data_IF_299209852226
#
_entry.id   IF_299209852226
#
_cell.length_a   1.000
_cell.length_b   1.000
_cell.length_c   1.000
_cell.angle_alpha   90.00
_cell.angle_beta   90.00
_cell.angle_gamma   90.00
#
_symmetry.space_group_name_H-M   'P 1'
#
loop_
_entity.id
_entity.type
_entity.pdbx_description
1 polymer ?
#
# COMPACT_ATOMS: atom_id res chain seq x y z
N UNK A 1 -0.34 77.02 -26.44
CA UNK A 1 0.13 75.98 -25.33
C UNK A 1 -0.73 75.27 -24.71
N UNK A 2 -2.11 75.57 -24.30
CA UNK A 2 -2.75 74.91 -23.42
C UNK A 2 -3.30 73.63 -24.21
N UNK A 3 -3.50 73.35 -26.08
CA UNK A 3 -3.64 72.56 -26.19
C UNK A 3 -2.99 71.15 -26.65
N UNK A 4 -1.50 71.57 -26.44
CA UNK A 4 -0.35 70.40 -26.65
C UNK A 4 -0.49 69.80 -25.15
N UNK A 5 -0.83 70.51 -23.94
CA UNK A 5 -0.66 69.61 -22.94
C UNK A 5 -1.77 68.79 -22.77
N UNK A 6 -2.89 68.87 -23.16
CA UNK A 6 -4.00 68.15 -23.26
C UNK A 6 -4.20 66.96 -23.76
N UNK A 7 -3.57 66.96 -25.39
CA UNK A 7 -3.43 65.67 -25.83
C UNK A 7 -2.31 64.81 -25.11
N UNK A 8 -1.53 65.22 -24.90
CA UNK A 8 0.17 64.51 -23.77
C UNK A 8 -0.47 63.88 -22.56
N UNK A 9 -1.44 64.42 -22.11
CA UNK A 9 -2.00 63.87 -20.92
C UNK A 9 -3.32 62.56 -21.28
N UNK A 10 -3.62 62.99 -22.55
CA UNK A 10 -4.34 61.88 -22.84
C UNK A 10 -4.12 60.57 -23.66
N UNK A 11 -2.58 60.93 -24.25
CA UNK A 11 -2.06 59.54 -24.90
C UNK A 11 -1.70 58.82 -23.83
N UNK A 12 -0.64 59.66 -22.48
CA UNK A 12 0.03 58.76 -21.14
C UNK A 12 -1.44 58.28 -20.81
N UNK A 13 -2.55 58.20 -20.05
CA UNK A 13 -3.64 57.47 -20.04
C UNK A 13 -4.32 56.20 -20.66
N UNK A 14 -4.17 56.84 -22.03
CA UNK A 14 -4.68 55.63 -22.98
C UNK A 14 -3.12 53.99 -23.20
N UNK A 15 -1.89 54.81 -22.70
CA UNK A 15 -0.72 53.98 -22.83
C UNK A 15 -1.26 53.12 -21.25
N UNK A 16 -1.41 53.71 -20.31
CA UNK A 16 -1.67 52.82 -19.01
C UNK A 16 -2.45 52.17 -18.20
N UNK A 17 -3.89 51.89 -19.71
CA UNK A 17 -4.70 51.41 -19.86
C UNK A 17 -4.71 49.96 -20.43
N UNK A 18 -3.64 49.87 -21.01
CA UNK A 18 -3.94 48.54 -22.21
C UNK A 18 -2.58 47.51 -21.22
N UNK A 19 -1.92 47.92 -20.32
CA UNK A 19 -1.05 47.20 -18.99
C UNK A 19 -1.89 46.64 -18.27
N UNK A 20 -3.33 46.74 -18.23
CA UNK A 20 -4.02 45.46 -17.68
C UNK A 20 -4.83 44.31 -17.85
N UNK A 21 -4.69 44.36 -19.25
CA UNK A 21 -4.94 42.99 -19.36
C UNK A 21 -4.28 41.97 -19.00
N UNK A 22 -4.05 41.47 -17.84
CA UNK A 22 -3.86 40.82 -17.11
C UNK A 22 -3.25 39.33 -17.58
N UNK A 23 -2.86 38.58 -17.96
CA UNK A 23 -3.13 37.23 -18.46
C UNK A 23 -3.90 36.70 -17.07
N UNK A 24 -5.20 36.23 -18.38
CA UNK A 24 -6.07 35.41 -16.93
C UNK A 24 -5.90 34.09 -17.55
N UNK A 25 -5.26 33.74 -16.23
CA UNK A 25 -4.74 32.12 -16.70
C UNK A 25 -5.86 31.41 -16.83
N UNK A 26 -5.69 30.97 -17.52
CA UNK A 26 -7.18 30.07 -18.16
C UNK A 26 -7.09 28.44 -17.62
N UNK A 27 -6.44 27.99 -16.30
CA UNK A 27 -6.80 26.70 -15.87
C UNK A 27 -7.48 26.07 -15.82
N UNK A 28 -7.88 25.19 -17.00
CA UNK A 28 -9.44 24.17 -17.17
C UNK A 28 -10.07 24.02 -14.99
N UNK A 29 -10.62 23.90 -14.82
CA UNK A 29 -11.10 23.79 -13.65
C UNK A 29 -11.09 22.15 -13.40
N UNK A 30 -9.78 21.69 -12.68
CA UNK A 30 -9.61 20.55 -12.37
C UNK A 30 -10.57 20.13 -11.01
N UNK A 31 -10.74 18.76 -11.18
CA UNK A 31 -11.09 17.92 -9.67
C UNK A 31 -10.06 17.64 -8.89
N UNK A 32 -9.59 18.59 -7.77
CA UNK A 32 -8.89 18.53 -6.48
C UNK A 32 -8.87 16.90 -6.30
N UNK A 33 -7.66 16.21 -6.07
CA UNK A 33 -7.23 15.15 -5.50
C UNK A 33 -5.77 14.96 -4.67
N UNK A 34 -5.87 13.98 -4.84
CA UNK A 34 -3.99 13.28 -4.38
C UNK A 34 -3.64 11.95 -4.70
N UNK A 35 -2.60 11.87 -4.47
CA UNK A 35 -2.01 10.86 -4.49
C UNK A 35 -2.08 9.50 -3.32
N UNK A 36 -2.69 8.16 -3.49
CA UNK A 36 -2.36 7.40 -2.20
C UNK A 36 -1.71 6.27 -2.51
N UNK A 37 -1.25 5.06 -1.62
CA UNK A 37 -0.87 4.01 -1.85
C UNK A 37 -1.79 3.03 -0.99
N UNK A 38 -1.93 1.75 -1.50
CA UNK A 38 -2.32 0.91 -0.31
C UNK A 38 -0.91 -0.06 0.16
N UNK A 39 -0.84 0.69 1.48
CA UNK A 39 0.48 -0.14 1.83
C UNK A 39 0.09 -1.91 2.33
N UNK A 40 1.33 -2.54 2.24
CA UNK A 40 1.22 -3.87 2.72
C UNK A 40 2.04 -3.95 4.54
N UNK A 41 1.45 -4.15 5.34
CA UNK A 41 1.44 -4.08 6.28
C UNK A 41 2.74 -5.55 6.81
N UNK A 42 3.90 -5.50 7.42
CA UNK A 42 4.53 -6.76 8.01
C UNK A 42 4.31 -6.82 9.33
N UNK A 43 4.13 -8.09 9.64
CA UNK A 43 3.40 -8.07 11.31
C UNK A 43 4.32 -9.39 11.99
N UNK A 44 4.81 -9.55 13.01
CA UNK A 44 4.84 -10.75 13.49
C UNK A 44 3.22 -11.59 14.04
N UNK A 45 3.65 -12.88 13.70
CA UNK A 45 2.65 -13.57 14.09
C UNK A 45 2.55 -13.98 15.64
N UNK A 46 3.65 -13.79 16.37
CA UNK A 46 4.14 -13.71 17.83
C UNK A 46 4.65 -12.60 18.72
N UNK A 47 4.30 -12.11 19.42
CA UNK A 47 5.07 -10.89 20.48
C UNK A 47 6.25 -11.15 20.59
N UNK A 48 7.14 -10.13 20.54
CA UNK A 48 8.73 -10.66 20.83
C UNK A 48 9.61 -9.45 20.15
N UNK A 49 10.59 -9.34 20.94
CA UNK A 49 11.71 -8.24 20.69
C UNK A 49 12.26 -8.21 19.62
N UNK A 50 12.31 -7.47 18.57
CA UNK A 50 13.09 -7.20 17.03
C UNK A 50 14.59 -7.08 17.56
N UNK A 51 15.40 -8.26 17.13
CA UNK A 51 16.73 -8.49 17.46
C UNK A 51 17.32 -7.77 15.97
N UNK A 52 16.75 -7.90 15.34
CA UNK A 52 17.36 -7.65 13.74
C UNK A 52 16.46 -6.91 13.00
N UNK A 53 17.19 -5.69 12.20
CA UNK A 53 15.89 -4.78 11.06
C UNK A 53 17.20 -5.13 10.01
N UNK A 54 16.97 -5.54 9.19
CA UNK A 54 17.85 -5.57 7.71
C UNK A 54 17.91 -4.30 6.82
N UNK A 55 16.20 -3.58 6.77
CA UNK A 55 16.17 -2.77 5.60
C UNK A 55 15.61 -1.39 6.53
N UNK A 56 15.75 -0.65 5.55
CA UNK A 56 15.88 0.81 5.96
C UNK A 56 14.50 1.29 5.05
N UNK A 57 14.05 2.80 5.17
CA UNK A 57 13.35 3.49 4.74
C UNK A 57 13.61 3.63 3.42
N UNK A 58 12.86 3.25 2.15
CA UNK A 58 13.75 3.92 0.91
C UNK A 58 13.85 2.65 0.33
N UNK A 59 14.03 1.42 1.29
CA UNK A 59 14.77 0.19 0.40
C UNK A 59 14.15 0.03 -0.89
N UNK A 60 14.84 -0.70 -1.70
CA UNK A 60 13.53 -1.73 -2.67
C UNK A 60 13.91 -3.30 -2.21
N UNK A 61 12.55 -3.91 -2.08
CA UNK A 61 12.98 -5.32 -1.55
C UNK A 61 12.18 -6.04 -2.49
N UNK A 62 12.29 -7.26 -2.84
CA UNK A 62 12.03 -8.33 -3.68
C UNK A 62 10.81 -9.34 -2.57
N UNK A 63 10.28 -10.06 -3.02
CA UNK A 63 9.60 -11.38 -2.88
C UNK A 63 10.77 -12.29 -1.84
N UNK A 64 10.30 -12.44 -0.61
CA UNK A 64 10.75 -13.49 0.12
C UNK A 64 12.35 -12.78 0.68
N UNK A 65 12.64 -11.60 0.58
CA UNK A 65 13.96 -10.50 1.09
C UNK A 65 13.53 -10.60 2.55
N UNK A 66 14.35 -11.11 3.41
CA UNK A 66 14.38 -11.45 5.21
C UNK A 66 14.85 -9.50 5.15
N UNK A 67 13.24 -9.07 5.97
CA UNK A 67 13.08 -7.54 6.78
C UNK A 67 13.55 -7.80 7.87
N UNK A 68 13.16 -8.82 9.15
CA UNK A 68 13.37 -8.43 9.93
C UNK A 68 13.42 -9.80 10.89
N UNK A 69 14.22 -9.88 11.77
CA UNK A 69 14.23 -11.17 12.93
C UNK A 69 13.57 -10.51 14.35
N UNK A 70 12.57 -11.57 14.87
CA UNK A 70 12.29 -11.23 16.18
C UNK A 70 12.91 -12.41 17.45
N UNK A 71 13.38 -12.32 18.90
CA UNK A 71 13.74 -13.32 19.02
C UNK A 71 13.09 -14.68 19.25
N UNK A 72 14.11 -15.32 19.34
CA UNK A 72 13.82 -16.93 19.10
C UNK A 72 14.18 -17.98 19.91
N UNK A 73 15.17 -17.62 20.91
CA UNK A 73 15.38 -17.94 22.24
C UNK A 73 14.40 -19.17 23.03
N UNK A 74 13.28 -18.79 23.08
CA UNK A 74 12.21 -20.00 23.43
C UNK A 74 11.78 -21.07 22.83
N UNK A 75 11.49 -20.43 21.23
CA UNK A 75 10.93 -21.19 20.42
C UNK A 75 11.90 -22.37 19.99
N UNK A 76 13.50 -21.76 20.02
CA UNK A 76 14.93 -22.68 19.63
C UNK A 76 14.53 -23.47 20.63
N UNK A 77 14.60 -23.39 21.93
CA UNK A 77 14.61 -24.21 23.32
C UNK A 77 13.53 -25.31 23.35
N UNK A 78 12.30 -25.13 22.95
CA UNK A 78 11.20 -25.83 22.36
C UNK A 78 11.43 -27.00 21.37
N UNK A 79 12.09 -26.55 20.20
CA UNK A 79 12.61 -26.89 18.88
C UNK A 79 13.68 -28.29 19.46
N UNK A 80 14.75 -27.67 20.13
CA UNK A 80 15.31 -28.64 20.34
C UNK A 80 15.19 -29.51 21.69
N UNK A 81 14.07 -29.34 22.64
CA UNK A 81 13.42 -30.77 23.43
C UNK A 81 12.48 -31.36 22.44
N UNK A 82 11.57 -30.77 21.49
CA UNK A 82 10.73 -31.78 20.73
C UNK A 82 11.52 -32.74 19.83
N UNK A 83 13.37 -32.12 19.13
CA UNK A 83 14.01 -32.82 18.43
C UNK A 83 14.55 -34.19 19.32
N UNK A 84 14.69 -33.70 20.62
CA UNK A 84 15.49 -35.00 21.37
C UNK A 84 14.17 -35.90 21.88
N UNK A 85 12.86 -35.15 22.03
CA UNK A 85 11.59 -36.50 21.84
C UNK A 85 11.27 -37.20 20.86
N UNK A 86 11.95 -36.82 19.85
CA UNK A 86 11.76 -37.26 18.58
C UNK A 86 13.16 -38.73 18.16
N UNK A 87 14.25 -38.00 18.58
CA UNK A 87 15.24 -39.05 18.88
C UNK A 87 14.73 -40.49 19.73
N UNK A 88 14.35 -40.15 20.69
CA UNK A 88 13.92 -41.37 21.74
C UNK A 88 12.70 -42.03 20.75
N UNK A 89 11.83 -41.66 20.17
CA UNK A 89 10.48 -42.05 19.67
C UNK A 89 11.13 -43.14 18.40
N UNK A 90 11.93 -42.27 17.91
CA UNK A 90 12.65 -43.03 16.89
C UNK A 90 13.29 -44.23 17.09
N UNK A 91 14.05 -43.98 18.44
CA UNK A 91 15.11 -45.34 19.19
C UNK A 91 14.21 -46.44 19.38
N UNK A 92 13.03 -46.07 19.86
CA UNK A 92 12.03 -47.00 20.30
C UNK A 92 11.08 -47.16 19.30
N UNK A 93 10.70 -46.94 18.40
CA UNK A 93 10.51 -47.69 17.46
C UNK A 93 11.31 -48.63 17.05
N UNK A 94 12.75 -48.07 15.96
CA UNK A 94 13.76 -48.84 15.82
C UNK A 94 13.69 -50.32 16.59
N UNK A 95 13.36 -50.36 17.87
CA UNK A 95 13.87 -51.28 18.71
C UNK A 95 12.76 -52.41 18.95
N UNK A 96 11.35 -51.27 18.34
CA UNK A 96 10.07 -52.28 18.19
C UNK A 96 10.16 -53.24 17.35
N UNK A 97 10.14 -52.56 16.24
CA UNK A 97 10.62 -53.29 14.61
C UNK A 97 11.50 -54.27 14.48
N UNK A 98 12.52 -54.23 15.25
CA UNK A 98 13.52 -55.24 15.11
C UNK A 98 12.79 -56.25 15.97
N UNK A 99 12.16 -55.93 17.14
CA UNK A 99 12.00 -56.88 18.24
C UNK A 99 10.94 -57.56 17.24
N UNK A 100 9.71 -57.12 16.75
CA UNK A 100 8.59 -57.91 15.92
C UNK A 100 9.09 -58.47 14.99
N UNK A 101 10.00 -58.20 14.02
CA UNK A 101 11.00 -58.54 12.93
C UNK A 101 11.50 -60.47 13.54
N UNK A 102 11.93 -60.43 14.72
CA UNK A 102 12.78 -61.59 15.33
C UNK A 102 11.61 -62.46 16.01
N UNK A 103 10.11 -61.74 15.83
CA UNK A 103 9.13 -62.55 16.18
C UNK A 103 9.07 -62.48 17.99
N UNK A 104 9.63 -61.51 18.88
CA UNK A 104 10.15 -61.11 20.14
C UNK A 104 8.98 -60.60 20.56
N UNK A 105 8.96 -59.37 19.74
CA UNK A 105 7.87 -58.10 19.96
C UNK A 105 6.30 -58.56 19.85
N UNK A 106 5.34 -57.93 20.35
CA UNK A 106 4.03 -57.72 19.66
C UNK A 106 3.44 -56.82 18.85
N UNK A 107 2.81 -57.07 18.06
CA UNK A 107 2.27 -56.09 16.72
C UNK A 107 1.77 -54.69 17.79
N UNK A 108 1.24 -54.39 18.63
CA UNK A 108 0.67 -53.49 19.60
C UNK A 108 1.53 -52.91 20.03
N UNK A 109 3.10 -53.73 20.60
CA UNK A 109 4.11 -52.20 20.56
C UNK A 109 4.64 -51.36 19.67
N UNK A 110 4.88 -52.38 18.33
CA UNK A 110 5.11 -52.07 17.18
C UNK A 110 4.04 -50.65 17.11
N UNK A 111 2.54 -50.75 17.06
CA UNK A 111 1.91 -49.85 16.18
C UNK A 111 1.90 -48.69 17.58
N UNK A 112 1.78 -48.64 18.80
CA UNK A 112 2.64 -48.26 19.76
C UNK A 112 3.56 -46.92 19.28
N UNK A 113 4.48 -47.74 19.06
CA UNK A 113 5.85 -47.13 18.72
C UNK A 113 5.82 -46.00 17.48
N UNK A 114 5.08 -46.92 16.11
CA UNK A 114 4.55 -46.18 15.40
C UNK A 114 4.10 -44.30 15.69
N UNK A 115 2.74 -44.80 16.81
CA UNK A 115 2.17 -43.91 16.90
C UNK A 115 2.64 -42.61 17.91
N UNK A 116 3.54 -43.25 18.73
CA UNK A 116 4.32 -42.26 19.15
C UNK A 116 5.41 -41.56 18.55
N UNK A 117 6.26 -42.21 17.44
CA UNK A 117 7.17 -41.49 16.44
C UNK A 117 6.17 -40.69 15.88
N UNK A 118 5.25 -40.53 15.44
CA UNK A 118 4.29 -39.95 14.13
C UNK A 118 3.91 -38.47 14.98
N UNK A 119 3.78 -38.53 16.33
CA UNK A 119 3.37 -37.70 17.37
C UNK A 119 4.68 -36.64 17.08
N UNK A 120 5.37 -36.98 17.75
CA UNK A 120 6.59 -36.47 18.05
C UNK A 120 7.27 -35.85 16.75
N UNK A 121 7.41 -36.83 15.53
CA UNK A 121 7.17 -35.75 14.26
C UNK A 121 6.67 -34.46 14.00
N UNK A 122 5.29 -34.30 14.26
CA UNK A 122 4.61 -33.55 14.02
C UNK A 122 4.75 -32.34 15.01
N UNK A 123 5.39 -32.86 16.22
CA UNK A 123 6.20 -31.57 17.06
C UNK A 123 6.75 -31.14 16.79
N UNK A 124 7.74 -31.86 16.19
CA UNK A 124 9.28 -30.93 15.75
C UNK A 124 8.89 -30.09 14.64
N UNK A 125 7.59 -30.62 13.35
CA UNK A 125 7.14 -29.95 12.02
C UNK A 125 6.73 -28.65 12.82
N UNK A 126 5.65 -28.67 14.05
CA UNK A 126 4.94 -27.41 14.41
C UNK A 126 6.18 -26.74 14.91
N UNK A 127 6.98 -26.65 15.81
CA UNK A 127 8.18 -25.77 16.21
C UNK A 127 8.96 -25.41 15.55
N UNK A 128 9.45 -25.86 14.37
CA UNK A 128 10.21 -25.48 12.99
C UNK A 128 9.00 -24.21 12.79
N UNK A 129 8.00 -24.71 12.49
CA UNK A 129 6.91 -23.79 11.98
C UNK A 129 7.06 -22.61 13.12
N UNK A 130 7.15 -22.57 13.79
CA UNK A 130 7.05 -21.42 14.93
C UNK A 130 8.29 -20.62 14.90
N UNK A 131 9.33 -21.07 14.49
CA UNK A 131 10.96 -20.94 14.73
C UNK A 131 10.87 -20.11 13.60
N UNK A 132 10.66 -20.63 12.32
CA UNK A 132 10.35 -19.73 11.06
C UNK A 132 9.54 -18.34 11.07
N UNK A 133 8.32 -18.61 11.72
CA UNK A 133 7.83 -16.89 11.80
C UNK A 133 8.22 -16.44 12.64
N UNK A 134 9.36 -16.35 13.09
CA UNK A 134 9.87 -15.26 13.93
C UNK A 134 10.83 -14.45 13.19
N UNK A 135 10.93 -14.93 11.96
CA UNK A 135 11.76 -13.85 10.85
C UNK A 135 10.47 -13.44 9.91
N UNK A 136 10.43 -12.08 9.95
CA UNK A 136 9.50 -11.39 9.02
C UNK A 136 10.47 -11.61 7.18
N UNK A 137 9.36 -12.00 6.37
CA UNK A 137 9.77 -11.63 4.58
C UNK A 137 9.32 -11.09 4.14
N UNK A 138 9.38 -10.04 3.31
CA UNK A 138 8.64 -9.10 2.28
C UNK A 138 7.77 -10.38 1.60
N UNK A 139 6.25 -10.22 1.55
CA UNK A 139 5.59 -11.00 1.02
C UNK A 139 4.88 -10.90 -0.55
N UNK A 140 5.67 -8.85 -0.93
CA UNK A 140 5.24 -8.42 -2.11
C UNK A 140 6.47 -7.59 -2.49
N UNK A 141 6.91 -7.36 -3.77
CA UNK A 141 7.75 -6.51 -4.46
C UNK A 141 7.49 -5.16 -4.19
N UNK A 142 8.53 -4.43 -3.44
CA UNK A 142 8.34 -2.73 -3.36
C UNK A 142 9.18 -2.05 -2.38
N UNK A 143 8.85 -0.98 -2.59
CA UNK A 143 9.92 0.25 -1.64
C UNK A 143 9.28 -0.17 0.17
N UNK A 144 9.99 0.11 0.94
CA UNK A 144 9.99 0.00 2.30
C UNK A 144 9.53 1.38 2.95
N UNK A 145 8.27 1.70 2.55
CA UNK A 145 7.63 3.54 3.54
C UNK A 145 8.06 3.30 4.73
N UNK A 146 7.86 2.70 6.24
CA UNK A 146 7.97 3.57 7.22
C UNK A 146 7.99 2.55 7.99
N UNK A 147 9.34 2.64 8.96
CA UNK A 147 9.44 1.38 9.60
C UNK A 147 9.19 1.94 11.05
N UNK A 148 8.14 0.70 11.62
CA UNK A 148 7.29 1.07 13.06
C UNK A 148 7.81 1.06 14.25
N UNK A 149 9.16 -0.09 14.09
CA UNK A 149 9.78 -0.35 15.42
C UNK A 149 11.20 -0.97 15.01
N UNK A 150 11.97 -0.74 16.23
CA UNK A 150 13.80 -0.81 15.98
C UNK A 150 14.23 -1.86 16.40
N UNK A 151 15.31 -1.94 16.39
CA UNK A 151 15.86 -3.34 16.98
C UNK A 151 16.12 -2.79 18.63
N UNK A 152 15.61 -3.96 19.46
CA UNK A 152 15.42 -3.90 20.97
C UNK A 152 13.96 -3.14 21.27
N UNK A 153 13.06 -3.25 20.39
CA UNK A 153 11.98 -2.55 20.75
C UNK A 153 11.18 -3.94 20.87
N UNK A 154 10.38 -3.78 21.90
CA UNK A 154 8.99 -5.22 21.88
C UNK A 154 7.82 -5.22 21.00
N UNK A 155 7.59 -5.69 20.09
CA UNK A 155 6.23 -5.62 19.14
C UNK A 155 5.27 -6.80 20.09
N UNK A 156 4.32 -6.30 19.93
CA UNK A 156 2.77 -7.85 20.26
C UNK A 156 2.99 -7.93 18.52
N UNK A 157 1.94 -9.26 18.58
CA UNK A 157 1.82 -10.09 17.86
C UNK A 157 0.79 -9.22 17.04
N UNK A 158 0.48 -9.39 15.46
CA UNK A 158 0.13 -8.58 14.61
C UNK A 158 0.32 -6.98 14.21
N UNK A 159 0.99 -6.38 15.22
CA UNK A 159 1.41 -4.90 15.09
C UNK A 159 2.16 -4.89 14.04
N UNK A 160 2.26 -4.07 12.78
CA UNK A 160 2.96 -4.15 11.84
C UNK A 160 4.56 -3.61 12.37
N UNK A 161 5.60 -3.76 12.05
CA UNK A 161 7.18 -3.45 11.73
C UNK A 161 7.23 -2.68 11.10
N UNK A 162 6.93 -2.70 9.54
CA UNK A 162 7.50 -2.06 8.48
C UNK A 162 6.06 -1.98 7.67
N UNK A 163 6.01 -1.04 6.90
CA UNK A 163 4.54 -1.04 5.42
C UNK A 163 5.73 -1.17 4.39
N UNK A 164 5.43 -1.98 3.46
CA UNK A 164 6.15 -1.64 1.90
C UNK A 164 4.94 -0.98 0.53
N UNK A 165 5.20 -0.76 0.20
CA UNK A 165 4.86 0.28 -0.72
C UNK A 165 5.12 -0.86 -2.16
N UNK A 166 4.36 -1.47 -2.70
CA UNK A 166 4.21 -2.09 -3.97
C UNK A 166 4.08 -1.03 -4.79
N UNK A 167 4.78 -0.72 -6.24
CA UNK A 167 4.44 -0.17 -7.31
C UNK A 167 3.02 0.22 -8.02
N UNK A 168 2.49 -0.98 -7.74
CA UNK A 168 1.04 -1.35 -8.76
C UNK A 168 0.04 -0.57 -7.65
N UNK A 169 -0.19 -0.60 -6.06
CA UNK A 169 -0.64 -0.12 -5.79
C UNK A 169 -0.93 1.48 -5.72
N UNK A 170 -0.26 2.15 -5.96
CA UNK A 170 -0.44 3.65 -6.27
C UNK A 170 -2.24 3.96 -6.97
N UNK A 171 -2.69 4.98 -6.34
CA UNK A 171 -3.94 5.10 -6.73
C UNK A 171 -4.32 6.89 -6.65
N UNK A 172 -4.78 7.28 -7.44
CA UNK A 172 -5.42 8.08 -7.44
C UNK A 172 -6.53 8.44 -6.57
N UNK A 173 -6.95 9.81 -5.71
CA UNK A 173 -8.35 9.70 -5.07
C UNK A 173 -8.64 11.31 -5.19
N UNK A 174 -9.60 11.34 -5.82
CA UNK A 174 -10.41 12.89 -6.19
C UNK A 174 -11.82 12.75 -6.29
N UNK A 175 -12.61 14.12 -6.11
CA UNK A 175 -13.67 14.59 -5.95
C UNK A 175 -14.54 15.34 -6.85
N UNK A 176 -15.48 14.44 -7.13
CA UNK A 176 -16.70 15.08 -8.43
C UNK A 176 -18.17 15.77 -8.23
N UNK A 177 -18.28 16.47 -8.47
CA UNK A 177 -19.91 17.23 -7.94
C UNK A 177 -20.68 16.27 -8.34
N UNK A 178 -21.93 15.96 -8.92
CA UNK A 178 -22.70 14.84 -8.61
C UNK A 178 -22.99 15.59 -10.22
N UNK A 179 -23.61 16.71 -10.73
CA UNK A 179 -23.41 17.24 -12.17
C UNK A 179 -22.57 16.70 -12.67
N UNK A 180 -21.22 16.11 -12.65
CA UNK A 180 -20.46 16.43 -13.46
C UNK A 180 -19.84 14.39 -13.60
N UNK A 181 -20.72 13.91 -12.57
CA UNK A 181 -20.44 12.39 -12.36
C UNK A 181 -20.89 11.39 -13.59
N UNK A 182 -22.47 12.19 -14.27
CA UNK A 182 -23.07 11.57 -15.89
C UNK A 182 -22.12 11.49 -16.63
N UNK A 183 -21.11 12.05 -17.02
CA UNK A 183 -19.66 12.58 -17.75
C UNK A 183 -18.79 11.56 -17.32
N UNK A 184 -18.31 10.91 -16.50
CA UNK A 184 -17.60 9.74 -15.91
C UNK A 184 -18.16 8.43 -16.09
N UNK A 185 -17.49 7.31 -16.97
CA UNK A 185 -17.44 5.78 -16.58
C UNK A 185 -16.02 5.33 -16.01
N UNK A 186 -16.72 3.26 -15.22
CA UNK A 186 -15.24 3.19 -15.24
C UNK A 186 -14.47 2.71 -16.53
N UNK A 187 -13.83 2.95 -16.52
CA UNK A 187 -12.32 2.68 -17.49
C UNK A 187 -12.27 3.61 -18.69
N UNK A 188 -12.57 5.22 -18.06
CA UNK A 188 -12.49 6.34 -19.10
C UNK A 188 -10.82 6.87 -18.56
N UNK A 189 -10.29 7.25 -19.13
CA UNK A 189 -9.08 7.70 -18.92
C UNK A 189 -8.81 9.58 -18.34
N UNK A 190 -8.46 10.09 -17.48
CA UNK A 190 -8.17 11.29 -16.93
C UNK A 190 -6.92 11.95 -17.40
N UNK A 191 -6.79 12.99 -17.44
CA UNK A 191 -5.65 13.44 -17.53
C UNK A 191 -5.39 14.55 -16.22
N UNK A 192 -4.14 14.05 -15.76
CA UNK A 192 -3.54 14.61 -14.21
C UNK A 192 -2.61 15.46 -14.51
N UNK A 193 -2.88 16.76 -13.86
CA UNK A 193 -1.64 17.55 -13.97
C UNK A 193 -1.45 17.87 -12.11
N UNK A 194 -0.17 18.29 -12.15
CA UNK A 194 0.26 18.65 -10.80
C UNK A 194 1.74 19.52 -10.82
N UNK A 195 2.18 20.07 -9.36
CA UNK A 195 2.95 21.03 -9.95
C UNK A 195 4.46 20.51 -10.43
N UNK A 196 4.82 21.10 -11.34
CA UNK A 196 6.23 20.28 -12.02
C UNK A 196 6.30 19.18 -12.40
N UNK A 197 5.04 18.54 -12.87
CA UNK A 197 4.89 16.97 -13.38
C UNK A 197 4.81 17.01 -15.04
N UNK A 198 4.74 16.18 -15.38
CA UNK A 198 4.99 15.67 -16.85
C UNK A 198 3.93 15.87 -17.24
N UNK A 199 3.57 16.99 -18.33
CA UNK A 199 2.42 17.09 -19.34
C UNK A 199 1.60 16.07 -19.21
N UNK A 200 1.68 15.02 -19.50
CA UNK A 200 1.17 13.94 -20.41
C UNK A 200 0.83 12.47 -19.39
N UNK A 201 0.76 13.14 -18.08
CA UNK A 201 0.26 12.43 -16.93
C UNK A 201 -1.13 11.93 -17.76
N UNK A 202 -1.52 10.60 -17.07
CA UNK A 202 -2.94 9.99 -16.99
C UNK A 202 -2.76 8.87 -16.60
N UNK A 203 -4.42 8.97 -16.33
CA UNK A 203 -5.34 7.65 -15.15
C UNK A 203 -6.18 6.59 -15.67
N UNK A 204 -6.87 6.04 -15.68
CA UNK A 204 -7.59 5.61 -15.36
C UNK A 204 -8.56 5.06 -14.33
N UNK A 205 -9.95 5.54 -14.69
CA UNK A 205 -11.17 5.13 -13.57
C UNK A 205 -11.26 3.81 -13.53
N UNK A 206 -11.34 3.32 -11.89
CA UNK A 206 -11.76 2.16 -11.90
C UNK A 206 -12.44 1.93 -11.06
N UNK A 207 -12.80 2.96 -9.76
CA UNK A 207 -13.72 2.96 -9.22
C UNK A 207 -14.26 4.77 -8.99
N UNK A 208 -15.90 4.50 -9.03
CA UNK A 208 -16.84 5.77 -8.25
C UNK A 208 -17.92 5.21 -7.21
N UNK A 209 -17.58 5.96 -5.85
CA UNK A 209 -18.80 5.70 -5.48
C UNK A 209 -19.52 6.02 -5.58
N UNK A 210 -20.31 4.88 -4.97
CA UNK A 210 -22.26 4.66 -5.08
C UNK A 210 -22.84 5.71 -3.68
N UNK A 211 -22.01 6.00 -2.69
CA UNK A 211 -22.72 7.27 -2.27
C UNK A 211 -21.73 8.13 -2.39
N UNK A 212 -22.58 9.29 -2.29
CA UNK A 212 -22.00 10.79 -1.96
C UNK A 212 -21.64 11.08 -0.89
N UNK A 213 -20.59 11.57 -0.60
CA UNK A 213 -20.05 12.44 0.59
C UNK A 213 -19.88 13.87 0.26
N UNK A 214 -19.68 14.40 1.80
CA UNK A 214 -20.00 15.95 1.90
C UNK A 214 -18.25 16.51 1.74
N UNK A 215 -17.86 17.52 0.76
CA UNK A 215 -16.52 18.34 0.94
C UNK A 215 -16.26 18.23 2.23
N UNK A 216 -14.82 17.92 2.20
CA UNK A 216 -14.13 17.60 3.55
C UNK A 216 -14.14 19.35 3.94
N UNK A 217 -14.30 19.85 5.23
CA UNK A 217 -14.27 21.01 5.54
C UNK A 217 -13.26 21.86 5.85
N UNK A 218 -12.39 22.52 4.15
CA UNK A 218 -10.96 22.96 4.33
C UNK A 218 -11.30 23.88 3.56
N UNK A 219 -12.53 24.81 2.84
CA UNK A 219 -12.75 26.00 2.77
C UNK A 219 -14.02 26.72 3.20
N UNK A 220 -13.51 27.87 3.65
CA UNK A 220 -14.11 28.71 4.54
C UNK A 220 -14.91 29.73 3.65
N UNK A 221 -15.59 28.99 2.69
CA UNK A 221 -16.65 29.77 1.83
C UNK A 221 -17.59 29.17 1.95
N UNK A 222 -19.68 30.19 2.17
CA UNK A 222 -20.49 29.39 2.61
C UNK A 222 -21.58 29.27 1.17
N UNK A 223 -20.90 29.17 0.09
CA UNK A 223 -21.62 28.72 -1.25
C UNK A 223 -20.73 27.73 -1.51
N UNK A 224 -19.39 26.72 -0.93
CA UNK A 224 -19.29 25.49 -0.93
C UNK A 224 -19.66 24.44 -0.26
N UNK A 225 -20.34 24.73 1.31
CA UNK A 225 -20.43 23.60 2.20
C UNK A 225 -21.42 22.44 1.92
N UNK A 226 -21.92 22.60 0.56
CA UNK A 226 -23.00 22.19 0.54
C UNK A 226 -23.37 20.92 -0.80
N UNK A 227 -22.16 20.96 -1.49
CA UNK A 227 -22.06 20.25 -3.02
C UNK A 227 -22.27 18.61 -2.03
N UNK A 228 -22.58 17.93 -2.53
CA UNK A 228 -22.54 16.58 -2.68
C UNK A 228 -21.33 16.05 -3.81
N UNK A 229 -20.59 15.89 -3.02
CA UNK A 229 -19.13 14.89 -3.88
C UNK A 229 -19.25 13.08 -3.92
N UNK A 230 -18.55 12.98 -5.57
CA UNK A 230 -18.24 11.42 -5.53
C UNK A 230 -17.27 11.34 -5.14
N UNK A 231 -16.31 10.56 -4.72
CA UNK A 231 -15.27 10.65 -4.67
C UNK A 231 -14.98 8.92 -5.27
N UNK A 232 -13.80 9.38 -7.04
CA UNK A 232 -13.29 8.30 -7.79
C UNK A 232 -11.74 8.56 -7.62
N UNK A 233 -11.88 7.24 -7.70
CA UNK A 233 -10.23 6.55 -7.77
C UNK A 233 -9.95 6.25 -9.20
N UNK A 234 -8.88 6.42 -9.59
CA UNK A 234 -7.83 5.96 -10.35
C UNK A 234 -6.73 5.28 -10.66
N UNK A 235 -6.02 4.77 -11.79
CA UNK A 235 -4.65 4.60 -11.70
C UNK A 235 -3.83 5.14 -12.38
N UNK A 236 -2.87 5.31 -11.77
CA UNK A 236 -2.07 6.26 -12.83
C UNK A 236 -1.41 5.42 -14.01
N UNK A 237 -1.06 5.72 -15.27
CA UNK A 237 -0.10 5.55 -15.94
C UNK A 237 1.24 4.94 -15.85
N UNK A 238 1.76 6.41 -15.34
CA UNK A 238 3.25 6.16 -14.88
C UNK A 238 3.28 6.50 -13.16
N UNK A 239 2.83 5.49 -12.09
CA UNK A 239 2.91 5.41 -10.98
C UNK A 239 4.39 6.39 -10.56
N UNK A 240 5.67 6.03 -11.20
CA UNK A 240 6.83 6.33 -10.64
C UNK A 240 7.02 7.55 -10.66
N UNK A 241 6.51 8.28 -11.72
CA UNK A 241 6.14 9.97 -12.16
C UNK A 241 5.28 10.63 -10.56
N UNK A 242 5.09 10.14 -9.74
CA UNK A 242 4.09 10.62 -8.93
C UNK A 242 4.46 10.01 -7.45
N UNK A 243 4.06 10.69 -5.99
CA UNK A 243 4.65 10.65 -4.33
C UNK A 243 3.20 10.73 -3.80
N UNK A 244 3.65 9.58 -3.28
CA UNK A 244 2.33 9.56 -2.05
C UNK A 244 2.11 10.98 -1.45
N UNK A 245 0.95 11.38 -1.34
CA UNK A 245 0.39 12.67 -0.63
C UNK A 245 0.75 13.53 -1.55
N UNK A 246 1.11 13.63 -2.87
CA UNK A 246 0.99 14.43 -4.07
C UNK A 246 -0.40 14.94 -4.05
N UNK A 247 -0.26 16.15 -4.07
CA UNK A 247 -2.05 17.02 -4.73
C UNK A 247 -1.72 17.14 -6.23
N UNK A 248 -2.99 16.83 -6.34
CA UNK A 248 -3.26 16.88 -7.78
C UNK A 248 -4.40 17.68 -8.61
N UNK A 249 -4.28 17.84 -9.66
CA UNK A 249 -6.07 18.40 -10.44
C UNK A 249 -6.21 16.99 -11.66
N UNK A 250 -7.03 16.72 -11.75
CA UNK A 250 -7.98 15.56 -12.44
C UNK A 250 -8.74 16.49 -13.47
N UNK A 251 -8.55 16.50 -14.67
CA UNK A 251 -9.15 17.15 -15.68
C UNK A 251 -9.86 15.89 -16.61
N UNK A 252 -10.99 16.28 -17.04
CA UNK A 252 -11.69 15.48 -17.78
C UNK A 252 -11.17 15.23 -19.50
N UNK A 253 -11.10 14.36 -20.15
CA UNK A 253 -10.72 14.10 -21.22
C UNK A 253 -12.46 14.61 -21.81
N UNK A 254 -12.41 15.43 -22.64
CA UNK A 254 -14.06 15.58 -23.37
C UNK A 254 -14.20 14.66 -24.10
N UNK A 255 -15.51 13.43 -23.74
CA UNK A 255 -15.99 12.19 -24.69
C UNK A 255 -16.26 13.23 -26.16
N UNK A 256 -15.89 12.67 -26.86
CA UNK A 256 -16.50 12.82 -28.63
C UNK A 256 -17.84 12.32 -28.29
N UNK A 257 -18.65 13.36 -28.75
CA UNK A 257 -19.98 13.01 -28.59
C UNK A 257 -20.52 11.83 -29.16
N UNK A 258 -21.07 10.68 -28.71
CA UNK A 258 -21.66 10.08 -29.60
C UNK A 258 -22.87 10.53 -30.17
N UNK A 259 -22.70 10.10 -31.71
CA UNK A 259 -23.49 10.40 -32.47
C UNK A 259 -25.22 9.76 -31.84
N UNK A 260 -25.73 10.88 -31.34
CA UNK A 260 -27.33 10.02 -31.06
C UNK A 260 -27.50 9.12 -32.50
N UNK A 261 -27.82 7.97 -32.47
CA UNK A 261 -28.11 7.30 -33.37
C UNK A 261 -29.90 7.17 -33.70
N UNK A 262 -30.40 8.32 -33.61
CA UNK A 262 -31.77 7.95 -33.54
C UNK A 262 -32.14 7.07 -35.01
#
# INVERSE_FOLDING_TARGET
>A
MRSLRAIFIFASVAVLATGLAGCKDKREPGFQGWVEADMIFVSPDEAGRVTKLNMREGDEVKVGDHLYSVDDDLQLADLNQNKATLANAQQTYDRAASLSKTGSGTQANLDSAVSALRVAEARVATSETRMARRKGFAPVAGTIQQIYFREGEMVAAQRPVLSIMPPGNMKLRFFVPETELPKLAIGDTVRIACDNCAADLTAKIYFIATSAEYTPPVIYSLEERNKLVYLIQARPSRPDALRVGQPIDVHLNPKTPVADKR
#
